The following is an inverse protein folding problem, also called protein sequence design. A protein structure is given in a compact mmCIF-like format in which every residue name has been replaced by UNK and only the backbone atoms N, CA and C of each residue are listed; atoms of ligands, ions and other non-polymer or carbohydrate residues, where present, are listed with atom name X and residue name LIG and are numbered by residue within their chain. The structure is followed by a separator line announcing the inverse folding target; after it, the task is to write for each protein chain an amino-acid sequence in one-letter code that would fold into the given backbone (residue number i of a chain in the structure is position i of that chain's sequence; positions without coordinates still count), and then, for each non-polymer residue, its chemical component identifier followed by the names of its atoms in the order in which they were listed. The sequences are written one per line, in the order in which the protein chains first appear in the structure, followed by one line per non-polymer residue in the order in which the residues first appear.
data_IF_335964377745
#
_entry.id   IF_335964377745
#
_cell.length_a   1.000
_cell.length_b   1.000
_cell.length_c   1.000
_cell.angle_alpha   90.00
_cell.angle_beta   90.00
_cell.angle_gamma   90.00
#
_symmetry.space_group_name_H-M   'P 1'
#
loop_
_entity.id
_entity.type
_entity.pdbx_description
1 polymer ?
#
# COMPACT_ATOMS: atom_id res chain seq x y z
N UNK A 1 -41.12 28.27 -18.94
CA UNK A 1 -40.47 29.52 -18.01
C UNK A 1 -39.85 28.55 -16.78
N UNK A 2 -38.51 28.55 -17.45
CA UNK A 2 -37.23 27.86 -16.07
C UNK A 2 -37.06 28.65 -15.10
N UNK A 3 -37.10 28.32 -13.76
CA UNK A 3 -36.62 29.48 -12.41
C UNK A 3 -35.38 28.52 -12.37
N UNK A 4 -34.60 29.34 -13.01
CA UNK A 4 -33.07 29.02 -12.04
C UNK A 4 -32.75 28.94 -10.71
N UNK A 5 -32.70 28.25 -9.87
CA UNK A 5 -32.54 28.33 -8.37
C UNK A 5 -30.94 28.67 -8.73
N UNK A 6 -30.84 29.63 -8.02
CA UNK A 6 -29.43 30.17 -8.12
C UNK A 6 -29.21 29.94 -6.75
N UNK A 7 -28.09 28.70 -6.41
CA UNK A 7 -27.44 28.15 -5.24
C UNK A 7 -26.49 29.69 -5.08
N UNK A 8 -27.32 30.22 -3.55
CA UNK A 8 -26.51 31.03 -2.80
C UNK A 8 -25.21 30.30 -2.73
N UNK A 9 -23.77 31.43 -2.97
CA UNK A 9 -22.37 30.85 -2.50
C UNK A 9 -22.55 30.96 -1.12
N UNK A 10 -22.52 30.41 0.12
CA UNK A 10 -22.26 30.56 1.51
C UNK A 10 -21.04 31.17 1.54
N UNK A 11 -20.70 32.22 1.93
CA UNK A 11 -19.45 33.28 2.35
C UNK A 11 -18.58 31.89 3.21
N UNK A 12 -17.49 31.96 2.34
CA UNK A 12 -16.47 31.40 2.95
C UNK A 12 -15.73 32.41 4.22
N UNK A 13 -15.49 31.92 5.28
CA UNK A 13 -15.52 32.86 6.41
C UNK A 13 -13.87 31.87 6.64
N UNK A 14 -12.70 32.85 6.15
CA UNK A 14 -11.34 32.74 5.94
C UNK A 14 -10.51 31.45 7.71
N UNK A 15 -11.13 30.66 7.31
CA UNK A 15 -11.03 29.67 8.59
C UNK A 15 -9.24 28.93 8.14
N UNK A 16 -9.52 27.58 9.51
CA UNK A 16 -8.41 27.05 9.19
C UNK A 16 -8.45 25.79 8.03
N UNK A 17 -9.61 25.67 7.58
CA UNK A 17 -9.80 24.22 6.99
C UNK A 17 -10.43 24.95 5.53
N UNK A 18 -10.58 26.37 5.45
CA UNK A 18 -10.37 27.07 3.90
C UNK A 18 -9.22 26.88 3.49
N UNK A 19 -7.95 27.41 4.20
CA UNK A 19 -6.52 27.58 4.43
C UNK A 19 -6.29 25.84 3.28
N UNK A 20 -6.70 24.59 4.27
CA UNK A 20 -6.34 23.59 3.98
C UNK A 20 -7.00 23.22 2.52
N UNK A 21 -8.47 23.68 2.46
CA UNK A 21 -9.05 23.40 1.07
C UNK A 21 -8.32 24.20 -0.28
N UNK A 22 -7.90 25.18 0.18
CA UNK A 22 -7.23 26.12 -0.69
C UNK A 22 -5.65 25.70 -1.31
N UNK A 23 -5.02 25.25 -0.12
CA UNK A 23 -3.52 24.25 -0.19
C UNK A 23 -3.92 23.74 -1.28
N UNK A 24 -4.72 22.14 -0.52
CA UNK A 24 -5.37 21.05 -1.30
C UNK A 24 -5.75 21.29 -3.02
N UNK A 25 -6.62 22.09 -3.19
CA UNK A 25 -6.92 23.06 -4.54
C UNK A 25 -5.77 23.44 -5.16
N UNK A 26 -4.53 23.77 -5.02
CA UNK A 26 -3.54 24.21 -5.83
C UNK A 26 -2.44 23.07 -6.00
N UNK A 27 -2.18 21.85 -5.69
CA UNK A 27 -1.94 20.55 -5.54
C UNK A 27 -2.18 20.10 -6.82
N UNK A 28 -1.16 20.38 -7.77
CA UNK A 28 -1.63 19.37 -8.91
C UNK A 28 -1.62 17.90 -8.93
N UNK A 29 -2.58 17.52 -10.05
CA UNK A 29 -2.37 15.86 -10.32
C UNK A 29 -1.19 15.33 -9.72
N UNK A 30 -0.77 14.05 -9.28
CA UNK A 30 0.18 13.54 -8.75
C UNK A 30 1.34 13.25 -10.19
N UNK A 31 0.71 12.88 -11.16
CA UNK A 31 1.26 12.81 -12.53
C UNK A 31 2.04 13.99 -12.84
N UNK A 32 1.61 14.83 -12.69
CA UNK A 32 2.05 16.57 -12.99
C UNK A 32 3.13 16.72 -12.00
N UNK A 33 2.80 16.49 -10.79
CA UNK A 33 4.21 16.75 -9.51
C UNK A 33 5.49 15.67 -9.71
N UNK A 34 4.57 14.21 -10.52
CA UNK A 34 6.30 14.18 -10.87
C UNK A 34 6.90 14.41 -12.34
N UNK A 35 6.24 15.05 -13.51
CA UNK A 35 6.71 15.35 -14.28
C UNK A 35 7.46 16.87 -14.07
N UNK A 36 7.10 17.94 -12.93
CA UNK A 36 7.59 18.65 -12.24
C UNK A 36 9.28 17.99 -12.10
N UNK A 37 9.29 17.37 -10.98
CA UNK A 37 10.05 16.35 -10.04
C UNK A 37 10.98 16.03 -11.22
N UNK A 38 10.81 15.39 -12.11
CA UNK A 38 11.79 15.34 -13.26
C UNK A 38 12.93 16.13 -13.61
N UNK A 39 11.46 16.87 -14.04
CA UNK A 39 12.04 18.35 -14.63
C UNK A 39 12.84 19.22 -13.85
N UNK A 40 12.85 19.34 -12.64
CA UNK A 40 13.79 19.68 -11.68
C UNK A 40 14.87 18.86 -11.17
N UNK A 41 14.85 17.62 -11.02
CA UNK A 41 16.33 16.89 -11.09
C UNK A 41 17.26 17.58 -12.27
N UNK A 42 16.21 17.42 -13.59
CA UNK A 42 17.01 17.53 -14.44
C UNK A 42 17.77 18.66 -14.65
N UNK A 43 16.98 20.13 -13.93
CA UNK A 43 17.85 21.42 -14.01
C UNK A 43 19.07 21.06 -12.95
N UNK A 44 18.44 20.37 -11.30
CA UNK A 44 18.96 20.17 -10.59
C UNK A 44 20.41 19.59 -11.11
N UNK A 45 20.85 18.65 -11.32
CA UNK A 45 21.61 17.74 -11.88
C UNK A 45 22.61 18.65 -13.01
N UNK A 46 22.06 19.31 -13.17
CA UNK A 46 23.03 20.28 -14.24
C UNK A 46 23.69 21.20 -13.47
N UNK A 47 22.73 21.65 -12.43
CA UNK A 47 23.82 22.54 -11.33
C UNK A 47 24.64 21.85 -10.90
N UNK A 48 24.26 21.17 -10.10
CA UNK A 48 25.32 20.45 -8.94
C UNK A 48 26.38 19.72 -9.69
N UNK A 49 26.25 19.51 -11.29
CA UNK A 49 27.29 18.45 -11.92
C UNK A 49 28.54 19.82 -11.98
N UNK A 50 27.63 20.95 -12.40
CA UNK A 50 28.62 21.91 -13.30
C UNK A 50 29.50 22.54 -12.13
N UNK A 51 29.25 22.42 -10.86
CA UNK A 51 29.80 22.46 -9.79
C UNK A 51 30.49 21.55 -9.05
N UNK A 52 30.74 20.34 -9.84
CA UNK A 52 31.83 19.22 -9.55
C UNK A 52 31.43 18.71 -7.93
N UNK A 53 29.83 18.56 -7.75
CA UNK A 53 29.66 18.16 -6.64
C UNK A 53 29.55 16.89 -6.83
N UNK A 54 30.20 15.92 -5.45
CA UNK A 54 30.16 14.98 -5.03
C UNK A 54 30.43 14.28 -3.60
N UNK A 55 30.40 12.98 -3.42
CA UNK A 55 30.03 12.23 -2.35
C UNK A 55 31.23 11.27 -2.15
N UNK A 56 32.05 11.28 -0.95
CA UNK A 56 33.56 10.28 -0.72
C UNK A 56 32.66 8.76 0.10
N UNK A 57 32.29 8.05 0.08
CA UNK A 57 31.85 7.03 1.31
C UNK A 57 32.72 5.90 0.70
N UNK A 58 32.72 4.85 2.02
CA UNK A 58 33.14 3.56 2.05
C UNK A 58 32.18 2.70 2.00
N UNK A 59 32.22 1.89 0.56
CA UNK A 59 31.56 0.91 -0.08
C UNK A 59 32.26 -0.51 -0.32
N UNK A 60 31.52 -1.48 0.74
CA UNK A 60 31.81 -2.94 0.49
C UNK A 60 31.93 -3.16 -1.05
N UNK A 61 33.36 -3.87 -1.29
CA UNK A 61 33.43 -4.25 -2.89
C UNK A 61 34.09 -5.41 -2.84
N UNK A 62 33.53 -6.40 -4.13
CA UNK A 62 33.89 -7.79 -3.71
C UNK A 62 35.38 -8.14 -4.07
N UNK A 63 36.03 -8.62 -3.59
CA UNK A 63 37.65 -9.24 -3.97
C UNK A 63 37.38 -9.68 -5.43
N UNK A 64 38.48 -8.88 -6.26
CA UNK A 64 38.36 -9.44 -7.59
C UNK A 64 38.97 -10.65 -7.86
N UNK A 65 37.99 -12.19 -7.42
CA UNK A 65 38.86 -13.19 -7.49
C UNK A 65 38.97 -13.72 -8.67
N UNK A 66 38.70 -13.44 -9.95
CA UNK A 66 38.81 -13.27 -10.56
C UNK A 66 39.70 -12.57 -11.54
N UNK A 67 40.27 -11.68 -11.21
CA UNK A 67 41.37 -11.02 -11.34
C UNK A 67 42.73 -12.05 -10.87
N UNK A 68 42.49 -12.38 -9.24
CA UNK A 68 43.63 -12.85 -8.70
C UNK A 68 43.50 -14.79 -9.13
N UNK A 69 42.85 -15.01 -9.85
CA UNK A 69 42.14 -16.56 -10.50
C UNK A 69 43.13 -16.14 -12.19
N UNK A 70 42.97 -15.19 -12.76
CA UNK A 70 43.70 -14.95 -13.91
C UNK A 70 44.96 -14.49 -13.95
N UNK A 71 45.58 -14.14 -12.42
CA UNK A 71 47.17 -13.66 -12.26
C UNK A 71 47.12 -15.33 -12.14
N UNK A 72 46.77 -16.15 -11.71
CA UNK A 72 47.48 -17.27 -10.84
C UNK A 72 47.59 -18.02 -12.24
N UNK A 73 46.57 -18.20 -13.33
CA UNK A 73 46.46 -18.58 -14.52
C UNK A 73 47.98 -18.10 -15.33
N UNK A 74 48.41 -17.01 -15.10
CA UNK A 74 49.03 -16.49 -15.85
C UNK A 74 50.92 -16.45 -15.32
N UNK A 75 50.67 -16.77 -13.75
CA UNK A 75 52.22 -16.90 -13.18
C UNK A 75 52.65 -18.02 -12.87
N UNK A 76 51.35 -19.30 -13.61
CA UNK A 76 51.58 -20.48 -13.21
C UNK A 76 51.59 -20.77 -11.55
N UNK A 77 51.16 -21.73 -10.88
CA UNK A 77 51.16 -22.34 -9.45
C UNK A 77 49.77 -22.04 -8.74
N UNK A 78 49.79 -22.24 -7.37
CA UNK A 78 48.99 -21.12 -6.53
C UNK A 78 49.02 -20.46 -5.58
N UNK A 79 48.47 -18.92 -5.92
CA UNK A 79 48.11 -17.90 -5.78
C UNK A 79 47.81 -17.85 -4.31
N UNK A 80 48.30 -17.97 -3.18
CA UNK A 80 47.95 -17.85 -1.90
C UNK A 80 48.03 -16.72 -1.10
N UNK A 81 47.57 -15.84 -0.74
CA UNK A 81 47.83 -14.35 0.01
C UNK A 81 48.36 -15.07 1.24
N UNK A 82 49.10 -14.08 1.45
CA UNK A 82 50.30 -14.20 2.89
C UNK A 82 50.47 -12.96 3.09
N UNK A 83 50.81 -12.69 5.07
CA UNK A 83 50.53 -11.73 5.63
C UNK A 83 52.51 -11.09 5.42
N UNK A 84 52.31 -9.96 4.83
CA UNK A 84 53.83 -9.87 4.87
C UNK A 84 54.72 -9.56 6.12
N UNK A 85 53.83 -9.74 7.13
CA UNK A 85 54.54 -9.41 8.46
C UNK A 85 54.90 -10.74 9.86
N UNK A 86 53.35 -11.48 9.65
CA UNK A 86 53.96 -12.96 10.19
C UNK A 86 54.18 -13.77 9.03
N UNK A 87 53.97 -13.95 7.68
CA UNK A 87 54.14 -14.79 6.99
C UNK A 87 53.07 -15.85 6.99
N UNK A 88 52.08 -15.96 7.46
CA UNK A 88 51.36 -16.80 7.57
C UNK A 88 49.82 -16.44 6.64
N UNK A 89 49.62 -17.86 6.24
CA UNK A 89 48.52 -17.54 4.79
C UNK A 89 47.30 -16.77 5.56
N UNK A 90 46.67 -16.42 4.72
CA UNK A 90 45.57 -15.25 4.84
C UNK A 90 44.57 -15.43 4.37
N UNK A 91 43.28 -15.68 4.40
CA UNK A 91 41.71 -16.08 3.60
C UNK A 91 41.17 -14.28 3.69
N UNK A 92 41.36 -14.31 2.26
CA UNK A 92 40.67 -13.26 1.54
C UNK A 92 39.02 -12.66 2.28
N UNK A 93 39.14 -11.57 2.77
CA UNK A 93 37.45 -11.65 2.84
C UNK A 93 36.81 -11.37 1.53
N UNK A 94 35.46 -12.24 1.68
CA UNK A 94 34.59 -11.70 0.23
C UNK A 94 34.66 -10.51 -0.46
N UNK A 95 34.74 -9.38 0.61
CA UNK A 95 34.24 -8.03 0.69
C UNK A 95 35.48 -7.58 1.00
N UNK A 96 35.77 -6.01 0.85
CA UNK A 96 36.75 -5.32 0.94
C UNK A 96 36.32 -4.19 1.49
N UNK A 97 36.42 -2.89 2.15
CA UNK A 97 35.49 -1.43 2.15
C UNK A 97 36.52 -1.19 1.58
N UNK A 98 36.46 -0.05 1.03
CA UNK A 98 36.88 0.82 -0.27
C UNK A 98 36.54 2.55 -0.19
N UNK A 99 37.21 3.05 -0.03
CA UNK A 99 36.42 4.99 -0.12
C UNK A 99 36.82 4.70 -1.77
N UNK A 100 34.97 5.15 -2.06
CA UNK A 100 34.62 5.73 -3.31
C UNK A 100 34.10 6.97 -3.56
N UNK A 101 34.32 7.68 -4.79
CA UNK A 101 33.57 8.87 -4.88
C UNK A 101 33.16 8.55 -5.68
N UNK A 102 31.80 9.35 -5.55
CA UNK A 102 30.61 9.68 -6.69
C UNK A 102 29.95 10.69 -6.87
N UNK A 103 30.51 10.88 -8.19
CA UNK A 103 30.04 12.47 -8.74
C UNK A 103 28.49 12.63 -9.47
N UNK A 104 28.34 13.73 -9.09
CA UNK A 104 26.41 14.22 -9.81
C UNK A 104 26.77 13.99 -10.88
N UNK A 105 25.79 13.19 -11.82
CA UNK A 105 25.50 13.30 -13.16
C UNK A 105 24.39 13.88 -13.50
N UNK A 106 24.77 15.17 -14.50
CA UNK A 106 23.64 15.40 -15.33
C UNK A 106 22.93 14.97 -16.04
N UNK A 107 21.60 14.75 -16.11
CA UNK A 107 20.95 15.10 -16.69
C UNK A 107 20.82 15.32 -18.10
N UNK A 108 20.94 16.19 -18.11
CA UNK A 108 21.22 17.66 -19.38
C UNK A 108 22.65 16.80 -20.65
N UNK A 109 23.25 15.97 -19.77
CA UNK A 109 24.38 16.15 -20.69
C UNK A 109 24.15 15.40 -21.88
N UNK A 110 25.46 15.08 -23.03
CA UNK A 110 24.93 13.81 -23.78
C UNK A 110 24.65 12.50 -23.32
N UNK A 111 25.12 11.82 -22.39
CA UNK A 111 24.86 10.75 -21.41
C UNK A 111 23.59 10.40 -20.92
N UNK A 112 23.46 11.68 -20.49
CA UNK A 112 21.79 11.82 -19.67
C UNK A 112 20.93 11.50 -20.49
N UNK A 113 20.83 12.31 -21.59
CA UNK A 113 19.87 12.84 -22.65
C UNK A 113 19.75 10.85 -23.19
N UNK A 114 20.81 10.44 -23.72
CA UNK A 114 20.67 9.29 -23.80
C UNK A 114 20.25 8.30 -22.99
N UNK A 115 20.59 8.43 -21.97
CA UNK A 115 19.95 7.34 -21.03
C UNK A 115 18.25 7.79 -20.65
N UNK A 116 18.18 8.91 -20.32
CA UNK A 116 16.48 8.94 -20.62
C UNK A 116 16.13 8.34 -21.91
N UNK A 117 16.16 8.81 -22.66
CA UNK A 117 15.74 7.78 -24.26
C UNK A 117 15.34 6.43 -24.41
N UNK A 118 17.11 5.97 -24.07
CA UNK A 118 17.24 4.82 -23.91
C UNK A 118 16.63 3.88 -22.47
N UNK A 119 16.56 4.23 -21.68
CA UNK A 119 15.74 3.44 -20.51
C UNK A 119 14.46 3.22 -20.42
N UNK A 120 13.71 4.67 -21.17
CA UNK A 120 12.19 4.34 -20.97
C UNK A 120 11.52 3.38 -20.74
N UNK A 121 11.67 2.53 -21.04
CA UNK A 121 10.74 1.37 -21.31
C UNK A 121 11.11 0.27 -20.41
N UNK A 122 12.64 0.32 -20.07
CA UNK A 122 13.61 -0.57 -19.28
C UNK A 122 12.69 -0.27 -17.73
N UNK A 123 12.96 1.28 -17.20
CA UNK A 123 12.81 1.62 -16.41
C UNK A 123 10.59 1.41 -15.77
N UNK A 124 10.20 1.59 -16.78
CA UNK A 124 8.96 1.03 -16.35
C UNK A 124 8.76 -0.18 -15.89
N UNK A 125 9.37 -1.49 -17.41
CA UNK A 125 8.97 -2.77 -16.73
C UNK A 125 9.47 -3.38 -15.43
N UNK A 126 10.91 -2.06 -15.55
CA UNK A 126 11.71 -2.99 -14.08
C UNK A 126 11.09 -2.13 -13.35
N UNK A 127 9.98 -1.57 -12.86
CA UNK A 127 9.56 -0.83 -11.58
C UNK A 127 8.65 -2.05 -10.86
N UNK A 128 9.13 -3.37 -9.93
CA UNK A 128 8.82 -3.90 -9.36
C UNK A 128 7.35 -3.98 -9.01
N UNK A 129 7.07 -2.71 -8.57
CA UNK A 129 5.60 -1.97 -7.77
C UNK A 129 4.66 -2.51 -8.69
N UNK A 130 4.41 -2.27 -10.36
CA UNK A 130 3.69 -2.58 -10.84
C UNK A 130 3.19 -3.86 -11.09
N UNK A 131 3.82 -4.53 -11.54
CA UNK A 131 3.62 -6.13 -11.35
C UNK A 131 3.39 -6.65 -10.37
N UNK A 132 3.02 -6.55 -9.58
CA UNK A 132 2.84 -6.64 -7.76
C UNK A 132 1.87 -6.29 -8.05
N UNK A 133 1.20 -4.84 -8.41
CA UNK A 133 -0.06 -4.64 -8.38
C UNK A 133 -0.98 -5.39 -8.60
N UNK A 134 -0.49 -5.70 -9.83
CA UNK A 134 -1.36 -6.53 -10.96
C UNK A 134 -1.52 -7.71 -10.28
N UNK A 135 -0.98 -8.58 -9.95
CA UNK A 135 -0.87 -9.80 -9.55
C UNK A 135 -1.91 -10.04 -8.63
N UNK A 136 -1.49 -8.98 -6.89
CA UNK A 136 -2.34 -8.86 -5.98
C UNK A 136 -3.59 -8.39 -6.69
N UNK A 137 -4.23 -7.25 -7.15
CA UNK A 137 -5.41 -6.99 -7.42
C UNK A 137 -6.01 -8.20 -8.31
N UNK A 138 -5.80 -9.00 -9.18
CA UNK A 138 -6.46 -9.81 -9.85
C UNK A 138 -7.30 -10.55 -8.94
N UNK A 139 -6.55 -11.48 -7.73
CA UNK A 139 -7.28 -12.54 -7.44
C UNK A 139 -8.67 -11.41 -6.36
N UNK A 140 -8.38 -10.57 -5.85
CA UNK A 140 -9.29 -9.12 -4.66
C UNK A 140 -10.12 -8.88 -5.49
N UNK A 141 -9.85 -8.78 -7.58
CA UNK A 141 -10.70 -8.00 -8.19
C UNK A 141 -11.66 -9.33 -8.85
N UNK A 142 -11.51 -10.40 -8.58
CA UNK A 142 -13.03 -11.80 -8.99
C UNK A 142 -13.38 -11.72 -7.53
N UNK A 143 -12.70 -11.85 -6.23
CA UNK A 143 -13.88 -11.98 -5.41
C UNK A 143 -14.92 -10.50 -5.23
N UNK A 144 -14.27 -9.31 -5.25
CA UNK A 144 -15.22 -8.40 -5.38
C UNK A 144 -16.16 -8.48 -7.04
N UNK A 145 -15.70 -8.55 -7.56
CA UNK A 145 -16.57 -8.57 -8.85
C UNK A 145 -17.75 -9.84 -8.84
N UNK A 146 -17.67 -10.47 -7.82
CA UNK A 146 -18.53 -12.16 -7.35
C UNK A 146 -19.65 -11.51 -6.53
N UNK A 147 -18.83 -10.18 -5.63
CA UNK A 147 -20.31 -9.95 -4.84
C UNK A 147 -19.46 -10.30 -3.21
N UNK A 148 -18.22 -11.16 -3.63
CA UNK A 148 -17.68 -11.90 -1.64
C UNK A 148 -17.56 -10.55 -0.75
N UNK A 149 -16.83 -9.36 -0.84
CA UNK A 149 -16.72 -8.55 -0.23
C UNK A 149 -17.41 -7.54 0.04
N UNK A 150 -18.67 -7.37 -0.04
CA UNK A 150 -19.40 -6.77 0.24
C UNK A 150 -20.53 -8.03 1.01
N UNK A 151 -20.86 -9.05 0.89
CA UNK A 151 -21.51 -9.68 1.44
C UNK A 151 -20.77 -10.12 3.09
N UNK A 152 -19.17 -10.06 2.81
CA UNK A 152 -18.61 -9.93 3.77
C UNK A 152 -18.91 -9.31 4.89
N UNK A 153 -18.80 -7.75 4.61
CA UNK A 153 -18.79 -6.45 5.20
C UNK A 153 -20.38 -6.41 5.58
N UNK A 154 -21.47 -6.60 4.78
CA UNK A 154 -22.91 -6.74 5.23
C UNK A 154 -23.30 -7.84 6.17
N UNK A 155 -22.40 -9.36 6.26
CA UNK A 155 -22.48 -9.86 7.54
C UNK A 155 -21.50 -9.32 8.48
N UNK A 156 -20.48 -8.95 8.69
CA UNK A 156 -20.00 -8.55 9.69
C UNK A 156 -20.56 -7.73 10.46
N UNK A 157 -21.40 -6.97 9.66
CA UNK A 157 -22.04 -5.77 10.43
C UNK A 157 -23.26 -6.40 11.00
N UNK A 158 -23.90 -7.27 10.25
CA UNK A 158 -25.17 -7.93 10.65
C UNK A 158 -24.90 -8.65 12.36
N UNK A 159 -23.84 -9.13 12.62
CA UNK A 159 -23.24 -10.33 13.43
C UNK A 159 -23.25 -9.65 14.42
N UNK A 160 -22.77 -8.47 14.32
CA UNK A 160 -22.04 -7.67 15.67
C UNK A 160 -23.01 -7.39 16.67
N UNK A 161 -22.20 -7.64 18.02
CA UNK A 161 -23.26 -7.35 18.82
C UNK A 161 -23.53 -5.99 19.35
N UNK A 162 -24.31 -5.73 19.93
CA UNK A 162 -25.01 -4.35 19.93
C UNK A 162 -24.36 -2.91 20.93
N UNK A 163 -23.52 -3.68 22.06
CA UNK A 163 -23.05 -3.58 22.86
C UNK A 163 -21.37 -2.94 21.79
N UNK A 164 -20.96 -3.43 20.96
CA UNK A 164 -19.65 -3.79 20.49
C UNK A 164 -19.80 -2.96 18.95
N UNK A 165 -21.00 -2.64 18.35
CA UNK A 165 -21.27 -2.47 16.95
C UNK A 165 -20.21 -1.54 16.68
N UNK A 166 -19.89 -0.24 17.51
CA UNK A 166 -19.04 0.32 16.98
C UNK A 166 -17.36 0.36 16.56
N UNK A 167 -17.20 -0.67 17.64
CA UNK A 167 -15.86 -1.31 17.29
C UNK A 167 -15.68 -2.53 15.63
N UNK A 168 -16.94 -3.10 15.54
CA UNK A 168 -17.14 -3.91 14.32
C UNK A 168 -17.10 -3.18 13.65
N UNK A 169 -17.37 -1.93 13.37
CA UNK A 169 -18.13 -1.32 12.47
C UNK A 169 -16.60 -0.48 11.78
N UNK A 170 -15.71 0.03 12.51
CA UNK A 170 -14.83 0.69 12.98
C UNK A 170 -13.74 -0.62 12.16
N UNK A 171 -13.45 -1.80 12.70
CA UNK A 171 -12.85 -2.92 12.89
C UNK A 171 -12.89 -3.61 11.28
N UNK A 172 -13.85 -3.56 10.71
CA UNK A 172 -14.71 -4.09 9.37
C UNK A 172 -14.20 -3.40 8.35
N UNK A 173 -13.74 -1.87 9.16
CA UNK A 173 -13.66 -0.93 7.93
C UNK A 173 -12.05 -0.51 7.38
N UNK A 174 -11.03 -1.21 8.98
CA UNK A 174 -9.95 -1.69 9.20
C UNK A 174 -10.02 -2.63 7.90
N UNK A 175 -10.40 -3.91 8.30
CA UNK A 175 -10.33 -5.00 7.24
C UNK A 175 -10.40 -4.92 5.90
N UNK A 176 -11.81 -3.93 5.49
CA UNK A 176 -12.24 -3.44 4.03
C UNK A 176 -10.95 -2.91 3.39
N UNK A 177 -9.68 -2.24 4.15
CA UNK A 177 -8.75 -1.96 2.54
C UNK A 177 -8.11 -2.97 2.04
N UNK A 178 -8.63 -4.44 2.01
CA UNK A 178 -8.41 -5.25 1.12
C UNK A 178 -8.78 -5.16 -0.10
N UNK A 179 -10.05 -4.43 -0.28
CA UNK A 179 -11.19 -4.05 -1.26
C UNK A 179 -11.18 -2.45 -1.06
N UNK A 180 -10.54 -2.29 -1.88
CA UNK A 180 -9.82 -0.55 -2.42
C UNK A 180 -11.35 0.21 -1.97
N UNK A 181 -12.35 -0.24 -2.66
CA UNK A 181 -13.58 0.87 -2.65
C UNK A 181 -14.70 0.23 -2.12
N UNK A 182 -14.89 -1.23 -1.78
CA UNK A 182 -15.97 -1.48 -0.90
C UNK A 182 -16.04 -1.00 0.61
N UNK A 183 -15.34 -0.40 1.14
CA UNK A 183 -15.57 0.01 2.43
C UNK A 183 -15.90 1.29 2.81
N UNK A 184 -16.09 1.93 1.38
CA UNK A 184 -16.44 3.28 1.39
C UNK A 184 -17.72 3.29 0.71
N UNK A 185 -18.13 2.51 -0.33
CA UNK A 185 -19.39 2.25 -0.90
C UNK A 185 -20.40 1.63 0.17
N UNK A 186 -19.87 0.29 0.74
CA UNK A 186 -21.05 -0.22 1.55
C UNK A 186 -21.23 0.02 2.96
N UNK A 187 -19.80 -0.37 3.74
CA UNK A 187 -20.10 0.09 4.92
C UNK A 187 -20.07 1.61 5.42
N UNK A 188 -20.08 2.35 4.97
CA UNK A 188 -20.37 4.00 5.75
C UNK A 188 -21.95 4.14 6.20
N UNK A 189 -22.95 4.07 4.35
CA UNK A 189 -24.31 3.58 4.77
C UNK A 189 -24.73 2.64 5.85
N UNK A 190 -23.93 1.48 5.84
CA UNK A 190 -24.36 0.43 6.40
C UNK A 190 -24.30 0.60 7.58
N UNK A 191 -23.09 1.61 8.31
CA UNK A 191 -22.95 1.72 9.18
C UNK A 191 -23.88 2.76 10.41
N UNK A 192 -24.13 3.95 9.26
CA UNK A 192 -25.79 4.97 9.77
C UNK A 192 -26.92 4.31 9.95
N UNK A 193 -27.36 2.65 9.56
CA UNK A 193 -28.55 2.30 9.10
C UNK A 193 -28.07 1.60 11.24
N UNK A 194 -27.20 0.97 10.95
CA UNK A 194 -26.93 -0.26 12.50
C UNK A 194 -26.75 0.98 13.41
N UNK A 195 -26.58 2.24 13.47
CA UNK A 195 -26.09 2.98 14.30
C UNK A 195 -27.59 3.49 14.76
N UNK A 196 -28.58 3.89 13.68
CA UNK A 196 -29.58 4.14 13.75
C UNK A 196 -30.74 3.04 14.52
N UNK A 197 -30.89 2.03 13.75
CA UNK A 197 -31.55 0.88 14.80
C UNK A 197 -31.14 0.98 16.00
N UNK A 198 -29.92 1.19 16.55
CA UNK A 198 -29.82 0.67 18.42
C UNK A 198 -30.60 2.03 18.74
N UNK A 199 -30.83 2.77 18.39
CA UNK A 199 -31.25 4.37 18.83
C UNK A 199 -30.00 5.02 19.03
N UNK A 200 -28.99 4.96 18.21
CA UNK A 200 -27.85 5.77 18.25
C UNK A 200 -27.59 6.68 17.14
N UNK A 201 -26.67 7.91 17.20
CA UNK A 201 -26.76 9.20 16.30
C UNK A 201 -26.07 8.64 14.88
N UNK A 202 -26.82 8.58 13.81
CA UNK A 202 -26.10 7.67 12.55
C UNK A 202 -24.91 8.75 11.55
N UNK A 203 -24.92 10.29 11.94
CA UNK A 203 -24.28 10.80 11.62
C UNK A 203 -22.71 10.55 12.49
N UNK A 204 -22.54 9.94 13.61
CA UNK A 204 -21.79 9.25 14.54
C UNK A 204 -21.00 7.89 13.87
N UNK A 205 -22.45 6.90 13.82
CA UNK A 205 -22.11 5.62 12.44
C UNK A 205 -21.38 5.91 11.09
N UNK A 206 -21.60 6.78 10.88
CA UNK A 206 -20.96 7.42 9.33
C UNK A 206 -19.33 7.75 9.30
N UNK A 207 -19.12 8.30 10.96
CA UNK A 207 -18.35 8.84 10.89
C UNK A 207 -17.31 7.95 11.77
N UNK A 208 -17.36 6.65 12.19
CA UNK A 208 -17.13 5.34 12.96
C UNK A 208 -16.54 4.66 11.54
N UNK A 209 -17.65 4.25 10.76
CA UNK A 209 -16.94 4.08 9.14
C UNK A 209 -16.10 4.46 8.90
N UNK A 210 -16.07 5.88 8.33
CA UNK A 210 -15.26 6.87 7.62
C UNK A 210 -13.75 6.72 8.57
N UNK A 211 -13.91 6.37 9.91
CA UNK A 211 -12.65 6.67 10.51
C UNK A 211 -11.63 4.99 10.53
N UNK A 212 -12.82 4.27 10.23
CA UNK A 212 -11.74 2.70 10.02
C UNK A 212 -11.40 2.56 8.56
N UNK A 213 -11.97 3.23 8.02
CA UNK A 213 -12.11 2.72 6.34
C UNK A 213 -10.95 3.73 5.66
N UNK A 214 -10.42 4.86 6.17
CA UNK A 214 -10.21 6.74 6.05
C UNK A 214 -8.89 6.77 7.03
N UNK A 215 -8.88 6.71 7.97
CA UNK A 215 -8.12 6.70 9.03
C UNK A 215 -7.16 5.92 9.36
N UNK A 216 -7.45 4.57 9.87
CA UNK A 216 -6.80 3.24 10.12
C UNK A 216 -6.75 2.20 8.74
N UNK A 217 -7.10 3.08 7.65
CA UNK A 217 -6.44 2.04 6.01
C UNK A 217 -5.40 1.67 6.03
N UNK A 218 -4.13 2.12 6.47
CA UNK A 218 -2.60 1.84 6.24
C UNK A 218 -1.94 0.83 6.94
N UNK A 219 -3.25 -0.36 7.75
CA UNK A 219 -2.79 -1.09 8.50
C UNK A 219 -3.91 -2.33 8.70
N UNK A 220 -3.37 -3.32 8.93
CA UNK A 220 -4.64 -4.53 8.81
C UNK A 220 -3.50 -6.02 9.11
N UNK A 221 -4.62 -6.59 9.72
CA UNK A 221 -4.52 -8.40 9.98
C UNK A 221 -4.04 -9.21 9.18
N UNK A 222 -4.56 -8.41 7.64
CA UNK A 222 -3.65 -9.19 6.61
C UNK A 222 -2.56 -8.55 5.63
N UNK A 223 -2.26 -8.60 5.08
CA UNK A 223 -1.47 -8.39 3.78
C UNK A 223 -2.38 -7.97 2.77
N UNK A 224 -1.96 -6.68 2.95
CA UNK A 224 -3.40 -5.72 1.53
C UNK A 224 -2.10 -5.51 0.37
N UNK A 225 -3.17 -5.18 -0.62
CA UNK A 225 -2.46 -4.60 -2.19
C UNK A 225 -1.26 -3.59 -1.43
N UNK A 226 -1.78 -2.87 -1.08
CA UNK A 226 -0.93 -1.75 -0.57
C UNK A 226 -0.09 -1.57 0.46
N UNK A 227 0.33 -2.86 1.04
CA UNK A 227 1.33 -3.16 1.77
C UNK A 227 2.58 -3.44 0.76
N UNK A 228 1.95 -4.58 -0.19
CA UNK A 228 2.88 -4.84 -1.71
C UNK A 228 3.64 -3.74 -2.09
N UNK A 229 2.58 -2.90 -2.54
CA UNK A 229 3.22 -1.42 -3.34
C UNK A 229 4.20 -0.89 -2.39
N UNK A 230 3.82 -0.36 -1.09
CA UNK A 230 4.79 0.43 -0.15
C UNK A 230 6.17 -0.76 0.39
N UNK A 231 6.53 -1.78 0.02
CA UNK A 231 7.21 -2.65 0.17
C UNK A 231 8.36 -2.40 -0.91
N UNK A 232 7.33 -2.81 -2.04
CA UNK A 232 8.55 -2.33 -3.43
C UNK A 232 9.07 -0.58 -3.40
N UNK A 233 7.84 0.01 -3.32
CA UNK A 233 8.74 1.44 -3.19
C UNK A 233 9.92 1.81 -1.81
N UNK A 234 9.47 1.31 -1.03
CA UNK A 234 10.64 1.06 -0.18
C UNK A 234 12.08 0.55 -0.34
N UNK A 235 11.98 -0.69 -1.27
CA UNK A 235 13.02 -1.04 -1.71
C UNK A 235 13.51 -0.53 -2.92
N UNK A 236 12.96 0.20 -3.63
CA UNK A 236 13.38 0.55 -4.66
C UNK A 236 14.33 1.67 -4.05
N UNK A 237 13.76 2.56 -2.94
CA UNK A 237 14.43 3.71 -2.28
C UNK A 237 15.85 3.12 -1.37
N UNK A 238 15.78 1.77 -0.84
CA UNK A 238 17.13 1.02 -0.34
C UNK A 238 18.25 1.21 -1.43
N UNK A 239 17.61 0.53 -2.74
CA UNK A 239 18.69 0.48 -3.95
C UNK A 239 20.02 -0.82 -3.08
N UNK A 240 21.21 -0.16 -3.62
CA UNK A 240 22.05 -0.92 -2.85
C UNK A 240 22.92 -0.73 -1.59
N UNK A 241 22.16 -0.05 -1.07
CA UNK A 241 22.72 0.40 0.19
C UNK A 241 22.44 -0.36 1.93
N UNK A 242 21.35 -1.31 1.04
CA UNK A 242 21.09 -2.32 2.37
C UNK A 242 20.27 -3.69 1.60
N UNK A 243 19.82 -4.37 2.43
CA UNK A 243 19.01 -5.77 2.43
C UNK A 243 17.42 -5.26 2.21
N UNK A 244 17.07 -5.85 1.03
CA UNK A 244 15.52 -5.51 0.63
C UNK A 244 14.90 -6.12 1.86
N UNK A 245 13.94 -5.39 1.84
CA UNK A 245 12.38 -5.44 3.02
C UNK A 245 11.37 -6.92 2.65
N UNK A 246 11.23 -7.37 2.94
CA UNK A 246 10.55 -8.87 2.67
C UNK A 246 8.83 -8.16 3.04
N UNK A 247 7.72 -8.65 2.24
CA UNK A 247 6.63 -7.84 2.39
C UNK A 247 5.96 -8.12 3.82
N UNK A 248 6.22 -9.22 4.49
CA UNK A 248 5.89 -9.55 6.12
C UNK A 248 6.97 -8.59 6.64
N UNK A 249 7.58 -7.69 6.29
CA UNK A 249 8.73 -7.05 7.38
C UNK A 249 7.52 -6.23 8.49
N UNK A 250 6.27 -5.56 8.02
CA UNK A 250 5.48 -4.83 8.71
C UNK A 250 4.43 -5.47 9.43
N UNK A 251 4.57 -6.67 9.29
CA UNK A 251 2.79 -7.40 9.88
C UNK A 251 2.54 -7.72 10.72
N UNK A 252 3.55 -7.87 11.97
CA UNK A 252 2.85 -7.96 13.39
C UNK A 252 2.53 -6.49 13.93
N UNK A 253 3.61 -5.36 13.33
CA UNK A 253 3.66 -4.04 13.45
C UNK A 253 1.82 -3.93 13.05
N UNK A 254 1.61 -4.19 11.85
CA UNK A 254 0.31 -3.58 11.02
C UNK A 254 -0.76 -4.68 11.65
N UNK A 255 -0.35 -5.34 12.23
CA UNK A 255 -1.64 -6.93 13.25
C UNK A 255 -1.86 -5.61 14.45
N UNK A 256 -1.18 -5.29 14.94
CA UNK A 256 -1.36 -4.81 16.57
C UNK A 256 -1.60 -3.19 16.73
N UNK A 257 -1.62 -2.85 15.17
CA UNK A 257 -1.72 -1.34 15.09
C UNK A 257 -3.11 -1.30 14.87
N UNK A 258 -3.82 -2.64 13.90
CA UNK A 258 -4.51 -1.96 13.33
C UNK A 258 -5.97 -2.14 14.54
N UNK A 259 -5.69 -3.19 15.89
CA UNK A 259 -6.68 -3.10 17.11
C UNK A 259 -6.46 -2.05 17.68
N UNK A 260 -4.85 -1.48 18.28
CA UNK A 260 -4.94 -0.19 18.63
C UNK A 260 -5.54 0.97 18.27
N UNK A 261 -5.98 1.17 16.74
CA UNK A 261 -6.09 2.20 16.08
C UNK A 261 -7.42 1.73 16.18
N UNK A 262 -8.22 0.92 15.82
CA UNK A 262 -9.34 0.65 15.99
C UNK A 262 -10.22 1.08 17.65
N UNK A 263 -8.97 0.62 18.38
CA UNK A 263 -9.96 1.09 20.09
C UNK A 263 -9.90 2.40 19.97
N UNK A 264 -8.87 3.11 19.89
CA UNK A 264 -8.41 4.52 20.04
C UNK A 264 -10.16 5.35 18.98
N UNK A 265 -10.27 5.29 18.06
CA UNK A 265 -11.22 5.26 16.89
C UNK A 265 -12.41 4.99 17.98
N UNK A 266 -12.68 3.99 18.06
CA UNK A 266 -14.30 3.55 19.01
C UNK A 266 -14.14 4.98 19.65
N UNK A 267 -13.13 5.00 20.53
CA UNK A 267 -13.25 5.55 22.01
C UNK A 267 -13.54 7.07 21.41
N UNK A 268 -12.86 7.71 20.45
CA UNK A 268 -12.93 8.90 20.50
C UNK A 268 -14.15 9.09 19.98
N UNK A 269 -14.83 8.35 18.62
CA UNK A 269 -16.28 8.27 18.34
C UNK A 269 -17.33 8.26 19.44
N UNK A 270 -16.73 7.32 20.52
CA UNK A 270 -18.13 6.98 21.38
C UNK A 270 -18.10 8.06 22.70
N UNK A 271 -16.77 8.64 22.87
CA UNK A 271 -16.47 10.10 24.33
C UNK A 271 -16.32 11.47 23.48
N UNK A 272 -16.16 11.53 22.24
CA UNK A 272 -15.93 12.71 21.72
C UNK A 272 -17.09 13.17 20.87
N UNK A 273 -17.52 11.99 19.25
CA UNK A 273 -18.35 12.24 18.45
C UNK A 273 -19.59 12.60 18.89
N UNK A 274 -20.03 11.36 18.96
CA UNK A 274 -21.79 10.98 19.61
C UNK A 274 -22.18 11.95 20.49
N UNK A 275 -20.99 11.90 21.88
CA UNK A 275 -21.80 13.34 23.06
C UNK A 275 -21.88 14.54 21.91
N UNK A 276 -21.22 15.01 21.13
CA UNK A 276 -21.43 16.30 20.61
C UNK A 276 -22.47 16.62 19.54
N UNK A 277 -22.78 15.31 19.15
CA UNK A 277 -23.94 15.19 18.18
C UNK A 277 -25.47 14.92 18.99
N UNK A 278 -25.18 14.84 20.11
CA UNK A 278 -26.41 14.76 21.35
C UNK A 278 -27.44 13.44 20.68
N UNK A 279 -28.89 13.87 21.09
CA UNK A 279 -29.92 12.87 21.05
C UNK A 279 -30.72 13.19 19.58
N UNK A 280 -30.39 11.98 18.71
CA UNK A 280 -31.02 12.57 17.42
C UNK A 280 -32.21 12.47 16.91
N UNK A 281 -32.64 13.49 16.42
CA UNK A 281 -34.15 14.50 15.78
C UNK A 281 -34.06 13.62 14.54
N UNK A 282 -35.10 12.85 14.45
CA UNK A 282 -35.88 12.24 13.42
C UNK A 282 -36.17 13.42 12.01
N UNK A 283 -35.93 14.57 12.78
CA UNK A 283 -37.19 15.53 11.71
C UNK A 283 -35.78 16.05 11.34
N UNK A 284 -34.87 15.97 11.52
CA UNK A 284 -33.29 16.69 10.74
C UNK A 284 -33.10 15.50 9.39
N UNK A 285 -33.71 13.94 9.51
CA UNK A 285 -33.66 13.55 8.36
C UNK A 285 -34.39 13.64 6.96
N UNK A 286 -34.59 13.16 5.85
CA UNK A 286 -35.11 13.24 4.80
C UNK A 286 -36.77 12.42 5.32
N UNK A 287 -37.85 13.62 5.17
CA UNK A 287 -39.02 13.19 5.52
C UNK A 287 -39.72 12.29 4.61
N UNK A 288 -39.20 11.87 3.06
CA UNK A 288 -39.79 10.85 2.88
C UNK A 288 -38.77 9.74 3.07
N UNK A 289 -38.07 8.99 3.73
CA UNK A 289 -37.11 8.33 4.57
C UNK A 289 -38.05 8.27 5.85
N UNK A 290 -38.40 9.51 6.61
CA UNK A 290 -38.67 8.95 7.73
C UNK A 290 -40.65 8.32 7.74
N UNK A 291 -41.15 9.17 6.44
CA UNK A 291 -42.23 8.77 6.25
C UNK A 291 -42.45 7.62 5.67
N UNK A 292 -41.32 6.66 5.17
CA UNK A 292 -41.61 5.31 4.76
C UNK A 292 -41.43 4.26 5.42
N UNK A 293 -41.09 5.03 7.17
CA UNK A 293 -40.72 3.88 8.02
C UNK A 293 -39.50 3.89 9.04
N UNK A 294 -38.40 4.73 8.20
CA UNK A 294 -37.29 4.52 8.82
C UNK A 294 -36.99 3.31 8.79
N UNK A 295 -36.22 2.98 9.79
CA UNK A 295 -35.39 1.79 9.41
C UNK A 295 -36.12 0.49 9.71
N UNK A 296 -37.67 0.40 9.90
CA UNK A 296 -38.59 -0.74 9.86
C UNK A 296 -39.10 -0.57 8.48
N UNK A 297 -38.59 0.12 7.65
CA UNK A 297 -39.48 0.43 6.64
C UNK A 297 -38.91 -0.55 5.51
N UNK A 298 -37.68 -0.84 5.66
CA UNK A 298 -36.78 -1.51 4.68
C UNK A 298 -35.97 -0.51 4.23
N UNK A 299 -33.95 -0.73 3.80
CA UNK A 299 -34.01 0.35 3.24
C UNK A 299 -34.61 1.31 2.20
N UNK A 300 -34.92 2.62 2.48
CA UNK A 300 -36.17 3.13 2.10
C UNK A 300 -35.98 3.04 0.64
N UNK A 301 -36.90 2.49 -0.60
CA UNK A 301 -36.65 2.55 -1.23
C UNK A 301 -36.69 3.36 -2.87
N UNK A 302 -36.02 4.14 -2.75
CA UNK A 302 -35.60 5.32 -3.50
C UNK A 302 -34.44 5.63 -3.40
N UNK A 303 -33.71 5.24 -2.44
CA UNK A 303 -32.00 6.15 -2.52
C UNK A 303 -30.95 5.09 -2.28
N UNK A 304 -31.08 4.46 -2.41
CA UNK A 304 -30.20 3.03 -2.60
C UNK A 304 -30.24 1.77 -3.45
N UNK A 305 -29.56 1.48 -4.52
CA UNK A 305 -30.33 0.10 -5.53
C UNK A 305 -29.78 -1.30 -4.28
N UNK A 306 -30.43 -1.32 -3.27
CA UNK A 306 -30.15 -2.44 -2.64
C UNK A 306 -31.47 -3.32 -2.61
N UNK A 307 -32.44 -2.87 -3.45
CA UNK A 307 -33.70 -3.86 -3.39
C UNK A 307 -33.57 -5.44 -4.25
N UNK A 308 -32.13 -5.69 -4.11
CA UNK A 308 -32.55 -7.19 -5.11
C UNK A 308 -31.01 -7.63 -4.12
N UNK A 309 -30.28 -7.32 -3.21
CA UNK A 309 -29.71 -8.83 -2.79
C UNK A 309 -30.37 -9.86 -1.64
N UNK A 310 -30.08 -10.87 -2.77
CA UNK A 310 -30.41 -12.59 -1.88
C UNK A 310 -29.71 -12.83 -0.90
N UNK A 311 -29.94 -12.21 0.25
CA UNK A 311 -29.07 -12.93 1.32
C UNK A 311 -28.89 -14.13 1.04
N UNK A 312 -29.48 -15.26 0.54
CA UNK A 312 -30.05 -16.59 0.61
C UNK A 312 -28.72 -16.82 0.02
N UNK A 313 -28.46 -16.50 -1.23
CA UNK A 313 -27.56 -16.95 -1.74
C UNK A 313 -26.45 -16.35 -1.45
N UNK A 314 -26.09 -14.96 -0.98
CA UNK A 314 -25.22 -14.83 -0.22
C UNK A 314 -24.27 -15.65 0.63
N UNK A 315 -25.37 -15.75 2.08
CA UNK A 315 -24.92 -16.79 2.43
C UNK A 315 -24.93 -18.32 2.53
N UNK A 316 -24.93 -18.79 0.87
CA UNK A 316 -24.42 -19.65 0.30
C UNK A 316 -23.14 -19.87 -0.61
N UNK A 317 -23.04 -18.45 -0.80
CA UNK A 317 -21.90 -18.24 -1.49
C UNK A 317 -20.46 -18.01 0.03
N UNK A 318 -20.93 -17.73 1.11
CA UNK A 318 -20.15 -17.21 1.84
C UNK A 318 -19.84 -18.03 2.61
N UNK A 319 -20.82 -19.79 2.39
CA UNK A 319 -20.05 -21.31 2.83
C UNK A 319 -19.42 -21.94 2.00
N UNK A 320 -19.26 -21.37 0.54
CA UNK A 320 -18.78 -22.14 -0.16
C UNK A 320 -17.19 -21.37 -0.50
N UNK A 321 -17.28 -19.98 -0.57
CA UNK A 321 -15.58 -19.24 -0.06
C UNK A 321 -14.94 -19.95 0.89
N UNK A 322 -15.82 -19.97 2.08
CA UNK A 322 -15.17 -20.70 3.57
C UNK A 322 -14.40 -21.65 3.17
N UNK A 323 -14.99 -22.66 2.54
CA UNK A 323 -14.93 -24.07 1.86
C UNK A 323 -13.55 -24.38 1.13
N UNK A 324 -13.81 -23.30 0.25
CA UNK A 324 -12.19 -23.02 -0.87
C UNK A 324 -10.98 -22.54 -0.03
N UNK A 325 -11.42 -21.38 0.56
CA UNK A 325 -10.65 -20.86 1.68
C UNK A 325 -9.83 -22.24 2.44
N UNK A 326 -10.46 -22.84 3.40
CA UNK A 326 -9.73 -24.00 4.06
C UNK A 326 -9.26 -25.20 3.28
N UNK A 327 -9.35 -25.26 1.56
CA UNK A 327 -8.78 -26.09 0.72
C UNK A 327 -7.56 -25.51 0.68
N UNK A 328 -7.60 -24.34 -0.29
CA UNK A 328 -6.31 -23.51 -0.71
C UNK A 328 -5.73 -23.69 0.61
N UNK A 329 -5.76 -23.27 2.41
CA UNK A 329 -4.90 -23.35 3.30
C UNK A 329 -4.08 -24.77 3.36
N UNK A 330 -5.57 -25.71 3.49
CA UNK A 330 -4.27 -27.28 3.43
C UNK A 330 -3.90 -27.37 2.33
N UNK A 331 -3.74 -26.75 1.02
CA UNK A 331 -2.88 -26.70 -0.05
C UNK A 331 -1.64 -26.37 0.18
N UNK A 332 -1.56 -25.04 0.77
CA UNK A 332 -0.75 -24.08 0.58
C UNK A 332 0.50 -25.12 2.13
N UNK A 333 -0.27 -25.95 3.30
CA UNK A 333 0.27 -26.51 4.28
C UNK A 333 1.33 -27.28 3.88
N UNK A 334 0.58 -28.61 3.00
CA UNK A 334 1.00 -29.22 2.77
C UNK A 334 2.30 -29.53 1.44
N UNK A 335 2.05 -28.03 0.59
CA UNK A 335 3.27 -27.97 -0.11
C UNK A 335 4.43 -27.03 0.54
N UNK A 336 4.40 -26.75 1.79
CA UNK A 336 5.09 -25.99 3.17
C UNK A 336 5.26 -26.49 4.18
N UNK A 337 4.75 -27.10 4.41
CA UNK A 337 4.60 -27.84 6.00
C UNK A 337 5.54 -29.01 5.93
N UNK A 338 5.57 -30.43 5.35
CA UNK A 338 6.66 -31.20 5.08
C UNK A 338 7.78 -31.31 5.00
N UNK A 339 8.91 -31.91 5.54
CA UNK A 339 10.01 -31.76 5.28
C UNK A 339 9.93 -32.42 3.37
N UNK A 340 11.01 -31.75 2.52
CA UNK A 340 11.12 -31.53 1.47
C UNK A 340 10.22 -31.26 0.43
N UNK A 341 9.23 -30.79 0.66
CA UNK A 341 8.14 -29.45 0.17
C UNK A 341 8.37 -28.62 -0.48
N UNK A 342 7.59 -28.58 -1.42
CA UNK A 342 8.30 -27.45 -2.88
C UNK A 342 8.69 -26.20 -2.57
N UNK A 343 8.30 -25.58 -1.21
CA UNK A 343 8.25 -24.13 -1.04
C UNK A 343 9.22 -24.06 -0.26
N UNK A 344 10.12 -25.26 0.54
CA UNK A 344 10.93 -24.91 1.41
C UNK A 344 12.41 -24.27 0.87
N UNK A 345 13.22 -23.77 1.62
CA UNK A 345 14.72 -23.85 1.23
C UNK A 345 14.89 -24.82 0.78
N UNK A 346 15.98 -24.93 -0.82
CA UNK A 346 16.12 -26.83 -0.80
C UNK A 346 17.39 -27.19 -0.09
N UNK A 347 18.01 -25.92 0.18
CA UNK A 347 19.39 -26.54 0.74
C UNK A 347 19.06 -26.50 2.39
N UNK A 348 18.45 -25.57 3.06
CA UNK A 348 18.01 -25.73 4.45
C UNK A 348 16.72 -26.41 4.88
N UNK A 349 16.25 -25.95 4.08
CA UNK A 349 14.68 -26.73 4.47
C UNK A 349 13.75 -25.91 4.92
N UNK A 350 14.54 -24.51 5.60
CA UNK A 350 13.25 -23.46 6.24
C UNK A 350 12.61 -22.82 5.67
N UNK A 351 11.47 -22.84 6.20
CA UNK A 351 9.89 -21.77 6.03
C UNK A 351 10.64 -20.07 5.44
N UNK A 352 11.08 -19.73 6.60
CA UNK A 352 11.32 -18.29 6.57
C UNK A 352 12.93 -17.85 5.93
N UNK A 353 12.74 -16.56 5.76
CA UNK A 353 13.80 -16.22 5.21
C UNK A 353 14.01 -16.28 3.63
N UNK A 354 14.94 -16.40 3.14
CA UNK A 354 14.89 -16.24 1.44
C UNK A 354 14.38 -17.37 1.08
N UNK A 355 13.17 -17.87 0.80
CA UNK A 355 12.51 -19.28 0.52
C UNK A 355 11.37 -19.34 -0.38
N UNK A 356 11.10 -20.21 -0.93
CA UNK A 356 10.24 -20.10 -2.15
C UNK A 356 8.80 -19.39 -1.53
N UNK A 357 8.39 -20.17 -0.53
CA UNK A 357 7.29 -19.93 0.43
C UNK A 357 7.22 -18.25 0.69
N UNK A 358 7.86 -17.59 1.12
CA UNK A 358 7.74 -16.09 1.23
C UNK A 358 7.83 -15.35 0.00
N UNK A 359 9.02 -15.93 -0.93
CA UNK A 359 8.72 -15.16 -2.19
C UNK A 359 7.73 -15.48 -3.03
N UNK A 360 7.14 -16.35 -2.90
CA UNK A 360 5.20 -16.51 -3.62
C UNK A 360 4.04 -16.00 -2.72
N UNK A 361 4.33 -15.19 -1.55
CA UNK A 361 3.53 -15.09 -1.09
C UNK A 361 2.41 -14.15 -0.94
N UNK A 362 2.31 -13.26 -2.09
CA UNK A 362 1.83 -12.26 -3.02
C UNK A 362 0.67 -12.86 -3.93
N UNK A 363 1.16 -13.84 -4.37
CA UNK A 363 1.21 -14.95 -6.10
C UNK A 363 -0.08 -15.89 -4.90
N UNK A 364 0.19 -16.74 -3.89
CA UNK A 364 -0.20 -17.42 -2.60
C UNK A 364 -1.89 -16.59 -2.78
N UNK A 365 -1.36 -15.48 -1.81
CA UNK A 365 -2.91 -14.60 -1.64
C UNK A 365 -3.48 -14.32 -2.35
N UNK A 366 -3.40 -13.73 -3.46
CA UNK A 366 -3.99 -13.71 -4.85
C UNK A 366 -4.68 -15.14 -5.22
N UNK A 367 -4.06 -16.52 -5.34
CA UNK A 367 -4.78 -17.20 -5.69
C UNK A 367 -5.65 -17.73 -4.59
N UNK A 368 -5.81 -17.46 -3.44
CA UNK A 368 -6.28 -17.31 -2.43
C UNK A 368 -8.21 -16.66 -2.51
N UNK A 369 -7.89 -15.54 -2.82
CA UNK A 369 -8.79 -14.64 -3.12
C UNK A 369 -9.46 -14.89 -4.33
N UNK A 370 -8.46 -15.31 -5.70
CA UNK A 370 -9.46 -15.49 -6.85
C UNK A 370 -10.08 -16.86 -6.43
N UNK A 371 -9.35 -18.20 -5.91
CA UNK A 371 -10.38 -19.31 -5.42
C UNK A 371 -11.55 -18.96 -4.58
N UNK A 372 -11.62 -18.22 -3.98
CA UNK A 372 -13.00 -17.79 -2.58
C UNK A 372 -14.16 -17.25 -3.47
N UNK A 373 -13.32 -15.82 -4.45
CA UNK A 373 -13.77 -15.21 -5.06
C UNK A 373 -15.05 -16.25 -6.10
N UNK A 374 -14.37 -16.97 -6.89
CA UNK A 374 -15.19 -18.31 -7.44
C UNK A 374 -16.10 -19.07 -6.93
N UNK A 375 -15.66 -19.79 -5.78
CA UNK A 375 -16.32 -20.21 -4.79
C UNK A 375 -17.57 -19.68 -4.19
N UNK A 376 -17.50 -18.64 -3.90
CA UNK A 376 -18.37 -17.34 -3.79
C UNK A 376 -19.35 -17.25 -4.63
N UNK A 377 -18.84 -17.42 -6.13
CA UNK A 377 -19.93 -16.88 -7.30
C UNK A 377 -20.56 -17.77 -7.37
N UNK A 378 -19.88 -19.17 -7.65
CA UNK A 378 -21.04 -20.18 -7.78
C UNK A 378 -21.74 -20.78 -6.68
N UNK A 379 -21.66 -20.18 -5.74
CA UNK A 379 -22.72 -20.50 -4.68
C UNK A 379 -23.58 -19.80 -4.91
N UNK A 380 -23.31 -18.04 -4.74
CA UNK A 380 -24.04 -17.32 -5.12
C UNK A 380 -25.21 -17.21 -6.31
N UNK A 381 -24.48 -17.98 -7.54
CA UNK A 381 -24.95 -17.67 -8.39
C UNK A 381 -24.60 -16.59 -9.51
N UNK A 382 -23.69 -15.42 -8.83
CA UNK A 382 -22.92 -14.24 -9.52
C UNK A 382 -22.15 -14.85 -10.62
N UNK A 383 -21.15 -15.84 -10.12
CA UNK A 383 -19.92 -16.67 -11.39
C UNK A 383 -21.08 -17.48 -11.70
N UNK A 384 -21.29 -17.45 -13.42
CA UNK A 384 -21.81 -18.69 -14.16
C UNK A 384 -20.64 -19.36 -14.98
N UNK A 385 -20.14 -18.44 -15.39
CA UNK A 385 -18.68 -18.76 -16.25
C UNK A 385 -17.65 -18.45 -16.28
N UNK A 386 -16.56 -19.29 -17.09
CA UNK A 386 -15.28 -18.40 -16.39
C UNK A 386 -15.18 -17.36 -17.54
N UNK A 387 -16.23 -16.71 -18.13
CA UNK A 387 -15.81 -15.52 -18.70
C UNK A 387 -16.17 -14.37 -18.02
N UNK A 388 -16.80 -14.45 -16.96
CA UNK A 388 -17.04 -14.09 -15.43
C UNK A 388 -16.01 -13.35 -14.84
N UNK A 389 -15.28 -14.89 -14.85
CA UNK A 389 -13.78 -14.71 -13.69
C UNK A 389 -13.15 -13.87 -14.84
N UNK A 390 -12.68 -13.64 -15.72
CA UNK A 390 -12.18 -12.90 -16.78
C UNK A 390 -12.52 -11.53 -16.61
N UNK A 391 -13.92 -11.63 -16.84
CA UNK A 391 -14.74 -10.10 -16.43
C UNK A 391 -14.16 -9.14 -15.02
N UNK A 392 -13.76 -10.10 -13.82
CA UNK A 392 -13.46 -9.47 -12.55
C UNK A 392 -12.27 -9.15 -12.45
N UNK A 393 -11.18 -9.76 -13.40
CA UNK A 393 -9.80 -9.51 -13.38
C UNK A 393 -9.61 -8.33 -14.64
N UNK A 394 -10.46 -8.00 -15.67
CA UNK A 394 -10.25 -7.55 -16.41
C UNK A 394 -11.05 -5.69 -16.43
N UNK A 395 -11.88 -5.66 -15.57
CA UNK A 395 -12.63 -4.52 -14.87
C UNK A 395 -12.05 -4.03 -14.13
N UNK A 396 -10.95 -4.40 -12.91
CA UNK A 396 -9.98 -4.71 -11.82
C UNK A 396 -8.71 -3.71 -12.54
N UNK A 397 -8.14 -4.09 -13.88
CA UNK A 397 -7.38 -3.72 -14.59
C UNK A 397 -7.22 -2.26 -15.17
N UNK A 398 -8.65 -2.72 -15.61
CA UNK A 398 -9.19 -1.20 -16.10
C UNK A 398 -9.30 0.08 -15.29
N UNK A 399 -9.84 -0.53 -14.15
CA UNK A 399 -10.14 0.56 -12.99
C UNK A 399 -8.70 1.18 -12.67
N UNK A 400 -7.64 0.01 -12.41
CA UNK A 400 -5.95 0.34 -12.26
C UNK A 400 -5.18 1.55 -13.20
N UNK A 401 -6.05 1.98 -14.22
CA UNK A 401 -5.29 2.34 -15.42
C UNK A 401 -4.86 3.91 -15.07
N UNK A 402 -5.29 5.08 -14.43
CA UNK A 402 -4.63 6.11 -13.83
C UNK A 402 -3.78 5.96 -12.96
N UNK A 403 -3.65 4.70 -11.96
CA UNK A 403 -2.75 4.36 -11.16
C UNK A 403 -1.72 3.87 -12.08
N UNK A 404 -1.31 2.90 -12.65
CA UNK A 404 -0.52 2.66 -13.59
C UNK A 404 0.47 3.79 -14.60
N UNK A 405 -0.68 4.55 -15.24
CA UNK A 405 0.23 6.06 -15.24
C UNK A 405 0.94 7.01 -14.58
N UNK A 406 0.20 6.49 -13.08
CA UNK A 406 1.37 7.22 -12.37
C UNK A 406 2.23 6.94 -11.68
N UNK A 407 2.79 5.48 -11.74
CA UNK A 407 3.48 4.53 -11.77
C UNK A 407 4.50 4.60 -12.77
N UNK A 408 4.13 4.58 -14.00
CA UNK A 408 4.84 5.28 -14.75
C UNK A 408 5.76 6.37 -14.92
N UNK A 409 4.90 7.96 -14.69
CA UNK A 409 5.72 8.70 -13.59
C UNK A 409 6.72 8.29 -13.30
N UNK A 410 6.29 7.60 -11.45
CA UNK A 410 7.16 7.54 -10.78
C UNK A 410 8.13 6.82 -10.78
N UNK A 411 8.07 5.44 -12.05
CA UNK A 411 9.49 4.99 -12.54
C UNK A 411 10.37 5.68 -12.78
N UNK A 412 10.32 6.47 -14.29
CA UNK A 412 10.89 7.47 -14.47
C UNK A 412 11.61 8.22 -14.01
N UNK A 413 10.58 8.98 -12.48
CA UNK A 413 11.59 9.46 -11.49
C UNK A 413 12.59 9.42 -10.75
N UNK A 414 12.41 8.25 -10.12
CA UNK A 414 13.48 7.22 -10.08
C UNK A 414 14.03 6.96 -10.44
N UNK A 415 14.54 6.48 -11.39
CA UNK A 415 15.38 6.03 -12.74
C UNK A 415 15.91 7.42 -12.73
N UNK A 416 15.57 8.47 -13.26
CA UNK A 416 16.58 9.42 -13.35
C UNK A 416 17.26 9.68 -12.04
N UNK A 417 16.45 10.04 -11.05
CA UNK A 417 16.85 10.51 -9.45
C UNK A 417 18.47 9.90 -9.61
N UNK A 418 17.89 8.62 -9.51
CA UNK A 418 19.26 7.48 -8.79
C UNK A 418 20.05 7.65 -9.96
N UNK A 419 19.89 7.83 -11.56
CA UNK A 419 21.47 7.85 -12.68
C UNK A 419 22.13 9.29 -11.64
N UNK A 420 21.46 10.34 -11.72
CA UNK A 420 21.76 11.00 -11.33
C UNK A 420 23.03 11.50 -9.64
N UNK A 421 22.74 10.26 -9.18
CA UNK A 421 23.72 10.26 -7.79
C UNK A 421 23.57 11.18 -6.96
N UNK A 422 22.55 12.04 -6.84
CA UNK A 422 21.78 12.69 -5.83
C UNK A 422 21.47 12.48 -5.04
N UNK A 423 20.40 11.24 -4.81
CA UNK A 423 20.14 10.50 -3.87
C UNK A 423 20.66 10.08 -2.60
N UNK A 424 22.04 9.62 -3.08
CA UNK A 424 23.13 9.03 -2.67
C UNK A 424 23.93 10.67 -1.96
N UNK A 425 24.09 11.62 -2.53
CA UNK A 425 24.67 12.41 -2.04
C UNK A 425 23.65 13.24 -1.08
N UNK A 426 22.84 13.56 -1.46
CA UNK A 426 21.99 13.71 -0.17
C UNK A 426 21.74 12.49 0.86
N UNK A 427 22.17 11.89 0.90
CA UNK A 427 21.72 10.43 2.28
C UNK A 427 22.85 10.79 2.97
N UNK A 428 23.93 11.09 2.76
CA UNK A 428 25.25 11.02 3.04
C UNK A 428 25.21 12.32 3.77
N UNK A 429 25.39 13.26 3.02
CA UNK A 429 25.29 14.53 3.99
C UNK A 429 24.09 14.57 5.00
N UNK A 430 23.05 14.54 5.04
CA UNK A 430 21.77 14.18 5.68
C UNK A 430 21.86 13.52 6.97
N UNK A 431 22.74 12.19 6.49
CA UNK A 431 22.70 11.27 7.69
C UNK A 431 24.03 11.95 8.52
N UNK A 432 25.17 12.71 7.80
CA UNK A 432 25.81 13.51 8.99
C UNK A 432 25.26 14.62 9.50
N UNK A 433 24.42 15.79 9.07
CA UNK A 433 23.22 16.62 9.77
C UNK A 433 22.81 16.14 11.34
N UNK A 434 22.09 14.40 10.80
CA UNK A 434 21.43 13.79 11.91
C UNK A 434 22.36 13.30 12.64
N UNK A 435 23.34 12.49 12.78
CA UNK A 435 24.45 12.22 13.38
C UNK A 435 24.81 13.40 14.38
N UNK A 436 25.18 14.52 13.83
CA UNK A 436 26.36 15.44 14.54
C UNK A 436 25.32 15.97 15.79
N UNK A 437 23.85 16.02 15.61
CA UNK A 437 22.62 16.54 16.15
C UNK A 437 22.28 15.42 17.20
N UNK A 438 23.15 14.19 17.21
CA UNK A 438 22.88 13.15 18.74
C UNK A 438 21.04 12.70 18.53
N UNK A 439 20.59 13.06 17.83
CA UNK A 439 18.89 12.17 17.52
C UNK A 439 19.26 11.33 17.72
N UNK A 440 18.10 10.41 18.96
CA UNK A 440 18.13 9.06 18.93
C UNK A 440 17.00 8.45 17.74
N UNK A 441 17.08 7.44 17.53
CA UNK A 441 15.85 6.62 16.70
C UNK A 441 14.61 7.30 17.16
N UNK A 442 14.67 7.51 18.35
CA UNK A 442 13.09 7.43 18.49
C UNK A 442 12.13 9.10 17.95
N UNK A 443 13.20 10.19 18.77
CA UNK A 443 13.23 11.49 17.87
C UNK A 443 12.86 11.50 16.39
N UNK A 444 13.95 10.84 15.88
CA UNK A 444 14.09 10.49 14.50
C UNK A 444 12.60 10.17 13.77
N UNK A 445 12.14 8.85 13.95
CA UNK A 445 10.65 7.97 13.93
C UNK A 445 9.34 9.47 13.98
N UNK A 446 9.54 10.17 15.63
CA UNK A 446 8.39 11.08 15.42
C UNK A 446 8.29 12.43 14.81
N UNK A 447 9.85 13.01 14.28
CA UNK A 447 10.02 13.39 13.18
C UNK A 447 9.40 13.47 11.97
N UNK A 448 9.83 11.68 11.60
CA UNK A 448 9.34 11.21 10.79
C UNK A 448 7.54 11.34 10.09
N UNK A 449 6.91 11.19 11.18
CA UNK A 449 5.56 10.95 11.23
C UNK A 449 4.94 12.40 11.41
N UNK A 450 5.80 13.07 11.56
CA UNK A 450 5.01 14.80 11.88
C UNK A 450 5.56 15.14 10.02
N UNK A 451 6.38 14.61 9.45
CA UNK A 451 6.24 15.03 7.80
C UNK A 451 5.28 14.49 7.39
N UNK A 452 5.43 13.19 7.62
CA UNK A 452 4.14 12.32 6.98
C UNK A 452 2.88 13.20 7.08
N UNK A 453 2.45 13.82 8.39
CA UNK A 453 1.14 14.33 8.47
C UNK A 453 1.00 15.50 7.95
N UNK A 454 2.38 16.15 7.56
CA UNK A 454 2.03 17.70 7.02
C UNK A 454 1.85 16.95 5.53
N UNK A 455 2.74 16.30 4.92
CA UNK A 455 2.43 15.77 3.51
C UNK A 455 0.90 15.30 3.38
N UNK A 456 0.05 14.34 4.09
CA UNK A 456 -0.83 14.37 3.92
C UNK A 456 -2.04 15.36 3.80
N UNK A 457 -1.75 16.18 3.83
CA UNK A 457 -2.56 17.72 3.41
C UNK A 457 -2.09 17.93 2.43
N UNK A 458 -0.87 17.59 2.01
CA UNK A 458 -0.54 17.90 0.11
C UNK A 458 -0.88 17.05 -0.62
N UNK A 459 -0.51 15.65 -0.23
CA UNK A 459 -0.62 14.57 -1.54
C UNK A 459 -1.16 13.53 -0.57
N UNK A 460 -2.98 13.53 -0.32
CA UNK A 460 -3.62 12.66 0.33
C UNK A 460 -3.33 10.74 0.09
N UNK A 461 -2.86 10.67 -1.14
CA UNK A 461 -2.53 9.29 -1.83
C UNK A 461 -0.98 8.58 -1.52
N UNK A 462 -1.47 7.83 -0.92
CA UNK A 462 -0.88 6.75 0.36
C UNK A 462 1.03 6.65 -0.90
N UNK A 463 0.16 5.77 -2.27
CA UNK A 463 1.54 5.95 -3.63
C UNK A 463 2.37 6.76 -3.63
N UNK A 464 1.49 7.80 -4.55
CA UNK A 464 2.23 9.05 -4.66
C UNK A 464 3.06 9.87 -3.68
N UNK A 465 2.92 9.76 -2.17
CA UNK A 465 3.09 10.49 -1.31
C UNK A 465 4.80 9.68 -0.93
N UNK A 466 4.61 8.28 -0.66
CA UNK A 466 5.83 7.59 -0.58
C UNK A 466 6.73 7.39 -1.31
N UNK A 467 5.99 7.09 -3.31
CA UNK A 467 7.04 7.09 -3.91
C UNK A 467 7.69 9.19 -4.18
#
# INVERSE_FOLDING_TARGET
MAESATVEAEASGGGFLDKIESIGNKVPHPVIMFLYLILGVAVISAVLAAFDVSVTEEVATPVPMAKLQALQDQLGGSVVPYDLTTGQQVTLPEYTVQEQTFDVQSLLSVDGVRFMLSSFVNNFAGFAVVAVTFVAMAGVGVAEHAGMMGALIRKLVAVAPASLIGFFIIFVGVLSSVASDAGYLILIPLAATAFFTLGRHPLAGMAAAYAGVGAVFAVNVLITPVDSMLNEITNEAIGTAGEPLTITANLYFSIVSSFVMALVAVIVTQRVVEPRLGAYDPAEGDPAWVAAGGPDAGPASDAAEDDDVDHEAEARGLKYAFRAMLVMFGLVVLATAPSGAPLRDPATGDIIGNTPFMASLIFLITLIFLVCGIAYGKGAGTVTSSADVITGVTKTFAGLAGLVFMLLMIAQFIAFFNYTNIPRVLAVQMAGVLESAGLGALPLLIGFILVIIVLDVIIPGVVPKWA
#
